data_IF_435691250103
#
_entry.id   IF_435691250103
#
_cell.length_a   1.000
_cell.length_b   1.000
_cell.length_c   1.000
_cell.angle_alpha   90.00
_cell.angle_beta   90.00
_cell.angle_gamma   90.00
#
_symmetry.space_group_name_H-M   'P 1'
#
loop_
_entity.id
_entity.type
_entity.pdbx_description
1 polymer ?
#
# COMPACT_ATOMS: atom_id res chain seq x y z
N UNK A 1 0.93 -6.41 -25.74
CA UNK A 1 0.81 -8.68 -25.19
C UNK A 1 -0.74 -8.75 -26.46
N UNK A 2 -0.85 -9.41 -27.16
CA UNK A 2 -2.12 -9.73 -27.30
C UNK A 2 -2.54 -11.11 -27.23
N UNK A 3 -3.59 -11.19 -26.13
CA UNK A 3 -4.29 -12.50 -25.52
C UNK A 3 -5.97 -12.14 -25.44
N UNK A 4 -5.97 -13.46 -25.50
CA UNK A 4 -7.83 -13.49 -25.41
C UNK A 4 -8.42 -13.29 -24.35
N UNK A 5 -8.00 -13.35 -23.06
CA UNK A 5 -7.88 -13.32 -21.62
C UNK A 5 -6.86 -13.17 -20.83
N UNK A 6 -7.05 -12.45 -20.02
CA UNK A 6 -6.04 -11.85 -18.99
C UNK A 6 -6.38 -11.94 -17.77
N UNK A 7 -5.71 -13.60 -16.63
CA UNK A 7 -6.19 -13.22 -15.54
C UNK A 7 -5.04 -13.37 -14.74
N UNK A 8 -5.64 -12.14 -13.71
CA UNK A 8 -5.24 -11.63 -12.53
C UNK A 8 -4.94 -12.55 -11.16
N UNK A 9 -3.67 -13.03 -10.64
CA UNK A 9 -3.41 -14.00 -9.42
C UNK A 9 -2.74 -12.94 -8.45
N UNK A 10 -3.46 -12.22 -8.06
CA UNK A 10 -2.94 -10.99 -6.47
C UNK A 10 -2.90 -11.79 -5.14
N UNK A 11 -2.43 -11.67 -4.22
CA UNK A 11 -2.42 -11.68 -2.95
C UNK A 11 -2.63 -10.65 -1.93
N UNK A 12 -3.63 -10.97 -1.19
CA UNK A 12 -4.08 -9.82 -0.05
C UNK A 12 -2.49 -9.33 0.54
N UNK A 13 -2.32 -7.83 1.12
CA UNK A 13 -1.19 -7.96 1.22
C UNK A 13 -1.45 -6.15 1.60
N UNK A 14 -0.84 -5.90 3.16
CA UNK A 14 -0.85 -4.69 3.53
C UNK A 14 0.27 -4.00 3.06
N UNK A 15 -0.08 -2.72 2.69
CA UNK A 15 1.04 -1.82 1.92
C UNK A 15 1.31 -0.50 2.97
N UNK A 16 2.85 -0.19 2.75
CA UNK A 16 2.63 1.58 3.59
C UNK A 16 1.72 2.54 3.25
N UNK A 17 2.09 2.91 2.16
CA UNK A 17 1.12 3.85 0.73
C UNK A 17 -0.30 3.65 0.43
N UNK A 18 -0.42 2.66 0.49
CA UNK A 18 -2.02 2.20 -0.36
C UNK A 18 -2.68 1.78 1.06
N UNK A 19 -2.25 1.34 1.76
CA UNK A 19 -2.75 0.58 2.55
C UNK A 19 -3.36 -1.39 2.19
N UNK A 20 -3.36 -1.41 1.45
CA UNK A 20 -3.51 -2.44 0.46
C UNK A 20 -3.21 -3.09 -0.57
N UNK A 21 -2.53 -4.22 -0.76
CA UNK A 21 -2.69 -4.51 -1.95
C UNK A 21 -3.41 -6.16 -2.19
N UNK A 22 -4.45 -6.29 -3.71
CA UNK A 22 -5.10 -6.70 -4.27
C UNK A 22 -4.78 -7.10 -5.37
N UNK A 23 -5.94 -7.17 -6.14
CA UNK A 23 -6.28 -7.17 -8.21
C UNK A 23 -6.22 -5.54 -8.48
N UNK A 24 -6.53 -4.36 -8.37
CA UNK A 24 -5.95 -3.94 -9.15
C UNK A 24 -4.34 -3.30 -8.74
N UNK A 25 -3.77 -3.19 -7.61
CA UNK A 25 -2.80 -3.26 -7.12
C UNK A 25 -1.62 -3.83 -8.76
N UNK A 26 -1.96 -5.71 -8.18
CA UNK A 26 -1.25 -6.40 -8.80
C UNK A 26 -0.95 -6.09 -10.35
N UNK A 27 -1.83 -5.50 -11.31
CA UNK A 27 -1.43 -4.71 -12.03
C UNK A 27 0.03 -3.90 -12.22
N UNK A 28 0.50 -3.32 -11.36
CA UNK A 28 1.48 -2.25 -11.49
C UNK A 28 3.19 -3.32 -11.65
N UNK A 29 2.74 -4.50 -11.52
CA UNK A 29 3.24 -5.81 -11.96
C UNK A 29 4.06 -5.72 -13.63
N UNK A 30 3.10 -5.11 -14.39
CA UNK A 30 3.18 -5.12 -15.92
C UNK A 30 3.97 -4.14 -15.92
N UNK A 31 4.23 -3.08 -15.08
CA UNK A 31 4.81 -1.49 -15.50
C UNK A 31 6.68 -2.10 -16.12
N UNK A 32 7.30 -2.24 -17.10
CA UNK A 32 8.77 -2.60 -17.43
C UNK A 32 9.73 -2.12 -16.47
N UNK A 33 10.82 -3.00 -16.57
CA UNK A 33 11.83 -2.63 -15.97
C UNK A 33 12.25 -1.63 -14.26
N UNK A 34 12.62 -0.54 -14.76
CA UNK A 34 12.99 0.38 -13.33
C UNK A 34 12.02 1.63 -12.98
N UNK A 35 10.85 1.37 -14.78
CA UNK A 35 9.72 2.46 -14.77
C UNK A 35 8.85 2.20 -13.21
N UNK A 36 8.40 0.78 -12.82
CA UNK A 36 7.93 0.89 -11.41
C UNK A 36 8.88 2.18 -10.01
N UNK A 37 10.18 1.88 -10.11
CA UNK A 37 10.30 2.96 -8.79
C UNK A 37 9.99 4.27 -9.37
N UNK A 38 10.14 4.86 -11.09
CA UNK A 38 9.96 6.21 -11.75
C UNK A 38 8.54 6.49 -11.12
N UNK A 39 7.56 5.61 -11.27
CA UNK A 39 5.94 6.22 -10.91
C UNK A 39 5.70 6.31 -9.69
N UNK A 40 6.50 5.77 -8.86
CA UNK A 40 6.57 6.09 -7.20
C UNK A 40 6.93 7.08 -6.96
N UNK A 41 7.99 7.66 -7.66
CA UNK A 41 8.50 9.09 -7.06
C UNK A 41 7.56 10.09 -8.14
N UNK A 42 7.55 9.90 -9.39
CA UNK A 42 6.61 10.88 -9.90
C UNK A 42 4.90 10.89 -9.49
N UNK A 43 4.61 9.78 -8.88
CA UNK A 43 2.97 10.20 -8.23
C UNK A 43 3.45 10.37 -6.32
N UNK A 44 3.19 12.21 -6.51
CA UNK A 44 3.82 11.89 -5.48
C UNK A 44 2.98 12.26 -4.30
N UNK A 45 1.69 11.61 -4.43
CA UNK A 45 0.25 11.40 -3.63
C UNK A 45 -0.07 10.34 -4.05
N UNK A 46 -0.69 9.59 -2.89
CA UNK A 46 -1.51 8.34 -2.70
C UNK A 46 -2.75 8.65 -3.56
N UNK A 47 -4.01 9.77 -4.34
CA UNK A 47 -4.64 9.98 -5.17
C UNK A 47 -4.43 9.55 -6.53
N UNK A 48 -3.14 10.87 -6.80
CA UNK A 48 -2.46 10.54 -8.62
C UNK A 48 -1.94 9.22 -8.41
N UNK A 49 -1.12 8.38 -7.57
CA UNK A 49 -0.97 6.79 -7.54
C UNK A 49 -2.41 5.85 -7.67
N UNK A 50 -3.42 6.41 -7.00
CA UNK A 50 -4.47 5.50 -6.92
C UNK A 50 -5.06 5.30 -8.21
N UNK A 51 -4.97 6.53 -9.01
CA UNK A 51 -5.80 6.93 -10.56
C UNK A 51 -4.79 6.39 -11.48
N UNK A 52 -3.45 6.48 -11.58
CA UNK A 52 -2.59 5.81 -12.46
C UNK A 52 -2.69 4.48 -12.49
N UNK A 53 -2.93 3.49 -11.21
CA UNK A 53 -3.27 2.19 -11.27
C UNK A 53 -4.46 1.78 -11.69
N UNK A 54 -5.65 2.44 -11.63
CA UNK A 54 -7.24 2.50 -12.35
C UNK A 54 -6.49 2.67 -13.88
N UNK A 55 -5.93 3.72 -14.23
CA UNK A 55 -5.30 3.85 -15.92
C UNK A 55 -5.00 2.39 -16.04
N UNK A 56 -3.75 2.24 -15.49
CA UNK A 56 -2.96 1.31 -15.85
C UNK A 56 -4.01 -0.56 -15.95
N UNK A 57 -4.82 -0.37 -14.83
CA UNK A 57 -6.00 -1.79 -15.52
C UNK A 57 -6.96 -1.48 -16.50
N UNK A 58 -7.22 -0.16 -16.70
CA UNK A 58 -8.04 0.01 -17.65
C UNK A 58 -7.47 -0.17 -19.48
N UNK A 59 -5.90 -0.06 -19.10
CA UNK A 59 -5.05 -0.18 -20.57
C UNK A 59 -4.82 -1.92 -20.70
N UNK A 60 -4.57 -2.33 -19.50
CA UNK A 60 -4.76 -3.79 -19.73
C UNK A 60 -5.90 -4.67 -19.76
N UNK A 61 -6.59 -4.17 -19.33
CA UNK A 61 -8.08 -5.14 -19.58
C UNK A 61 -7.67 -6.49 -18.71
N UNK A 62 -7.67 -6.20 -17.88
CA UNK A 62 -7.96 -7.61 -17.01
C UNK A 62 -8.98 -8.05 -16.73
N UNK A 63 -9.56 -9.64 -17.23
CA UNK A 63 -11.22 -9.96 -17.44
C UNK A 63 -11.13 -10.91 -16.09
N UNK A 64 -10.19 -11.17 -15.22
CA UNK A 64 -10.72 -11.91 -14.37
C UNK A 64 -9.34 -11.91 -13.53
N UNK A 65 -9.71 -11.89 -11.84
CA UNK A 65 -8.81 -12.19 -10.94
C UNK A 65 -9.48 -13.28 -10.22
N UNK A 66 -8.18 -14.29 -9.48
CA UNK A 66 -7.85 -15.36 -8.48
C UNK A 66 -7.22 -14.99 -7.84
N UNK A 67 -7.99 -14.06 -6.33
CA UNK A 67 -6.99 -13.73 -5.29
C UNK A 67 -6.94 -14.78 -4.35
N UNK A 68 -5.59 -14.69 -4.23
CA UNK A 68 -5.07 -15.88 -3.38
C UNK A 68 -5.03 -15.73 -1.73
N UNK A 69 -6.39 -15.66 -1.28
CA UNK A 69 -6.00 -15.18 0.70
C UNK A 69 -5.88 -16.43 1.70
N UNK A 70 -5.41 -17.83 0.89
CA UNK A 70 -5.27 -18.95 1.56
C UNK A 70 -3.97 -18.13 2.92
N UNK A 71 -2.73 -17.51 2.63
CA UNK A 71 -2.04 -16.59 3.46
C UNK A 71 -1.39 -15.58 2.39
N UNK A 72 -2.70 -14.61 3.79
CA UNK A 72 -2.22 -13.10 3.51
C UNK A 72 -0.65 -12.46 4.18
N UNK A 73 -0.47 -11.21 3.85
CA UNK A 73 0.52 -10.57 4.52
C UNK A 73 -0.07 -9.53 5.37
N UNK A 74 0.29 -9.60 6.36
CA UNK A 74 -0.18 -8.50 7.30
C UNK A 74 0.68 -7.70 7.98
N UNK A 75 0.68 -6.60 8.62
CA UNK A 75 1.58 -5.56 9.16
C UNK A 75 2.15 -4.89 8.27
N UNK A 76 3.69 -4.71 8.49
CA UNK A 76 4.45 -4.19 8.05
C UNK A 76 4.72 -4.52 6.19
N UNK A 77 4.10 -4.45 5.91
CA UNK A 77 3.85 -4.70 4.15
C UNK A 77 4.49 -3.34 3.70
N UNK A 78 5.23 -3.61 2.39
CA UNK A 78 4.53 -4.67 1.11
C UNK A 78 6.03 -6.04 1.36
N UNK A 79 7.02 -5.47 1.76
CA UNK A 79 7.87 -6.83 1.80
C UNK A 79 8.34 -7.30 3.15
N UNK A 80 7.72 -6.91 4.73
CA UNK A 80 8.11 -6.95 5.51
C UNK A 80 7.02 -7.48 6.68
N UNK A 81 5.58 -7.47 5.75
CA UNK A 81 4.82 -8.06 6.70
C UNK A 81 5.02 -9.60 7.49
N UNK A 82 3.90 -9.45 8.23
CA UNK A 82 3.78 -11.19 8.79
C UNK A 82 3.20 -12.02 8.04
N UNK A 83 3.22 -13.60 7.80
CA UNK A 83 2.31 -14.38 7.26
C UNK A 83 0.76 -14.63 7.80
N UNK A 84 -0.64 -14.43 7.52
CA UNK A 84 -1.63 -14.30 7.86
C UNK A 84 -2.54 -15.52 7.19
N UNK A 85 -3.12 -16.67 8.06
CA UNK A 85 -3.78 -17.84 7.19
C UNK A 85 -5.30 -16.74 7.14
N UNK A 86 -5.54 -16.75 6.61
CA UNK A 86 -7.32 -16.58 6.30
C UNK A 86 -8.10 -17.51 5.62
N UNK A 87 -7.50 -18.67 4.70
CA UNK A 87 -8.30 -20.06 4.09
C UNK A 87 -9.66 -19.43 3.43
N UNK A 88 -8.92 -18.05 2.30
CA UNK A 88 -10.08 -17.66 1.69
C UNK A 88 -9.31 -17.31 0.17
N UNK A 89 -10.42 -17.82 -1.03
CA UNK A 89 -9.92 -17.30 -2.29
C UNK A 89 -11.01 -16.36 -2.65
N UNK A 90 -10.86 -15.39 -3.54
CA UNK A 90 -12.31 -13.72 -4.11
C UNK A 90 -12.05 -14.24 -5.49
N UNK A 91 -12.74 -14.76 -6.33
CA UNK A 91 -12.67 -14.71 -7.42
C UNK A 91 -13.58 -14.12 -8.33
N UNK A 92 -13.22 -13.47 -9.46
CA UNK A 92 -14.40 -12.59 -10.56
C UNK A 92 -14.21 -11.74 -10.94
N UNK A 93 -14.98 -11.19 -12.24
CA UNK A 93 -14.64 -10.49 -13.33
C UNK A 93 -13.90 -9.08 -12.96
N UNK A 94 -14.87 -8.37 -12.27
CA UNK A 94 -14.70 -7.29 -12.07
C UNK A 94 -13.42 -7.19 -10.46
N UNK A 95 -12.14 -6.53 -10.80
CA UNK A 95 -11.33 -6.57 -9.86
C UNK A 95 -11.42 -5.67 -8.85
N UNK A 96 -11.98 -4.51 -8.84
CA UNK A 96 -12.80 -3.54 -8.03
C UNK A 96 -13.53 -4.43 -6.87
N UNK A 97 -14.45 -5.33 -7.07
CA UNK A 97 -15.52 -6.32 -6.82
C UNK A 97 -14.48 -7.42 -6.08
N UNK A 98 -13.47 -8.30 -6.51
CA UNK A 98 -13.03 -9.16 -5.91
C UNK A 98 -11.97 -8.19 -5.00
N UNK A 99 -11.62 -6.78 -5.02
CA UNK A 99 -10.97 -6.51 -3.59
C UNK A 99 -11.61 -5.86 -2.79
N UNK A 100 -12.98 -5.63 -2.97
CA UNK A 100 -14.21 -4.82 -2.34
C UNK A 100 -14.20 -6.25 -1.05
N UNK A 101 -14.38 -7.36 -1.84
CA UNK A 101 -14.57 -8.53 -0.76
C UNK A 101 -13.82 -8.80 -0.25
N UNK A 102 -12.31 -9.11 -0.59
CA UNK A 102 -11.27 -9.23 0.03
C UNK A 102 -10.83 -7.91 1.29
N UNK A 103 -11.18 -6.76 1.11
CA UNK A 103 -11.27 -5.78 1.73
C UNK A 103 -12.19 -6.20 3.26
N UNK A 104 -13.35 -6.53 2.90
CA UNK A 104 -14.46 -6.94 4.08
C UNK A 104 -13.79 -8.17 4.90
N UNK A 105 -13.52 -8.89 3.86
CA UNK A 105 -12.45 -10.44 4.90
C UNK A 105 -11.60 -10.09 5.85
N UNK A 106 -10.89 -8.83 5.70
CA UNK A 106 -9.74 -7.99 6.31
C UNK A 106 -10.23 -7.29 7.80
N UNK A 107 -11.52 -6.96 7.37
CA UNK A 107 -12.10 -5.93 9.02
C UNK A 107 -11.99 -4.41 7.66
N UNK A 108 -11.79 -4.20 6.71
CA UNK A 108 -12.54 -2.97 6.07
C UNK A 108 -13.57 -2.96 6.07
N UNK A 109 -14.88 -1.90 7.02
CA UNK A 109 -15.81 -1.51 6.30
C UNK A 109 -16.41 -1.09 5.43
N UNK A 110 -15.71 0.45 5.53
CA UNK A 110 -15.48 0.28 4.46
C UNK A 110 -14.33 0.78 3.45
N UNK A 111 -14.77 0.65 1.93
CA UNK A 111 -13.52 -0.02 1.08
C UNK A 111 -13.06 1.66 0.71
N UNK A 112 -13.79 2.98 0.71
CA UNK A 112 -12.96 4.34 0.36
C UNK A 112 -12.38 4.81 1.84
N UNK A 113 -12.04 4.11 2.47
CA UNK A 113 -10.96 4.62 3.57
C UNK A 113 -9.74 4.21 2.83
N UNK A 114 -9.65 3.69 1.73
CA UNK A 114 -8.17 3.45 1.21
C UNK A 114 -7.85 4.11 -0.18
N UNK A 115 -7.16 4.75 -0.71
CA UNK A 115 -6.93 5.71 -2.00
C UNK A 115 -7.15 5.20 -3.07
N UNK A 116 -6.94 4.23 -3.14
CA UNK A 116 -7.56 3.40 -4.53
C UNK A 116 -8.78 2.85 -4.61
N UNK A 117 -10.04 2.93 -3.48
CA UNK A 117 -11.11 3.32 -3.83
C UNK A 117 -11.69 4.49 -4.10
N UNK A 118 -11.57 5.25 -3.12
CA UNK A 118 -11.90 7.06 -3.01
C UNK A 118 -12.00 6.96 -4.88
N UNK A 119 -10.72 6.67 -5.34
CA UNK A 119 -10.89 7.14 -6.89
C UNK A 119 -11.64 6.44 -7.38
N UNK A 120 -12.00 4.91 -7.75
CA UNK A 120 -13.19 3.82 -7.74
C UNK A 120 -14.56 4.24 -7.89
N UNK A 121 -14.55 5.29 -6.38
CA UNK A 121 -15.62 5.96 -5.71
C UNK A 121 -15.84 7.07 -7.42
N UNK A 122 -15.29 7.66 -6.81
CA UNK A 122 -14.80 9.23 -7.60
C UNK A 122 -15.07 9.02 -9.33
N UNK A 123 -14.33 8.05 -9.78
CA UNK A 123 -14.68 7.64 -11.13
C UNK A 123 -15.66 6.55 -11.85
N UNK A 124 -16.62 6.29 -11.13
CA UNK A 124 -17.36 5.00 -11.20
C UNK A 124 -16.93 3.62 -12.08
N UNK A 125 -15.60 3.32 -11.62
CA UNK A 125 -15.04 2.50 -12.11
C UNK A 125 -15.04 0.85 -11.82
N UNK A 126 -16.02 0.91 -10.94
CA UNK A 126 -16.27 -0.19 -10.07
C UNK A 126 -16.86 -0.11 -8.68
N UNK A 127 -17.86 -1.30 -8.27
CA UNK A 127 -18.04 -1.55 -7.21
C UNK A 127 -17.01 -0.98 -5.42
N UNK A 128 -17.64 -1.08 -4.62
CA UNK A 128 -16.81 -0.37 -3.85
C UNK A 128 -17.55 -0.77 -2.47
N UNK A 129 -18.98 -1.26 -2.56
CA UNK A 129 -19.25 -1.43 -1.53
C UNK A 129 -20.16 -2.91 -1.53
N UNK A 130 -20.75 -3.76 -0.64
CA UNK A 130 -20.93 -5.38 -0.69
C UNK A 130 -22.15 -5.23 -1.53
N UNK A 131 -22.85 -3.94 -0.74
CA UNK A 131 -24.88 -4.10 -1.45
C UNK A 131 -24.27 -4.11 -3.16
N UNK A 132 -23.41 -3.58 -3.68
CA UNK A 132 -22.83 -3.48 -5.30
C UNK A 132 -22.88 -4.75 -5.79
N UNK A 133 -22.40 -6.09 -4.80
CA UNK A 133 -21.80 -7.30 -5.72
C UNK A 133 -22.31 -8.53 -5.14
N UNK A 134 -23.16 -9.16 -5.99
CA UNK A 134 -23.33 -9.96 -6.22
C UNK A 134 -22.36 -11.35 -5.66
N UNK A 135 -22.66 -11.68 -3.94
CA UNK A 135 -21.51 -12.40 -3.44
C UNK A 135 -21.35 -14.08 -3.88
N UNK A 136 -21.25 -14.98 -4.40
CA UNK A 136 -22.04 -16.58 -5.11
C UNK A 136 -20.81 -16.92 -3.58
N UNK A 137 -21.21 -17.76 -3.80
CA UNK A 137 -20.12 -19.17 -2.32
C UNK A 137 -20.82 -18.98 -0.80
N UNK A 138 -19.45 -19.00 0.02
CA UNK A 138 -19.52 -18.52 1.45
C UNK A 138 -20.15 -17.29 1.67
N UNK A 139 -20.75 -17.06 2.69
CA UNK A 139 -21.41 -15.45 3.01
C UNK A 139 -19.82 -15.17 4.02
N UNK A 140 -19.14 -13.66 3.44
CA UNK A 140 -18.36 -13.11 3.58
C UNK A 140 -18.10 -12.86 4.96
N UNK A 141 -18.94 -12.70 5.84
CA UNK A 141 -19.28 -12.50 7.57
C UNK A 141 -18.71 -14.22 7.93
N UNK A 142 -19.22 -14.75 7.65
CA UNK A 142 -18.56 -16.57 8.20
C UNK A 142 -16.65 -16.18 8.24
N UNK A 143 -16.21 -15.90 6.75
CA UNK A 143 -14.94 -15.64 6.50
C UNK A 143 -14.03 -14.40 7.11
N UNK A 144 -14.83 -13.80 7.70
CA UNK A 144 -13.86 -12.57 8.24
C UNK A 144 -12.79 -12.67 9.04
N UNK A 145 -11.68 -12.36 9.16
CA UNK A 145 -10.98 -12.16 10.01
C UNK A 145 -10.51 -11.17 10.48
N UNK A 146 -11.53 -10.83 12.01
CA UNK A 146 -11.08 -9.78 12.95
C UNK A 146 -10.13 -9.26 13.54
N UNK A 147 -9.20 -9.77 13.63
CA UNK A 147 -7.79 -9.81 13.99
C UNK A 147 -6.66 -9.37 13.18
N UNK A 148 -6.83 -8.99 11.76
CA UNK A 148 -5.78 -9.12 10.90
C UNK A 148 -5.15 -7.35 10.90
N UNK A 149 -3.41 -7.63 11.27
CA UNK A 149 -3.49 -6.40 11.27
C UNK A 149 -2.87 -5.55 10.15
N UNK A 150 -3.85 -4.30 9.92
CA UNK A 150 -4.10 -3.27 9.29
C UNK A 150 -3.03 -2.81 9.28
N UNK A 151 -2.54 -1.76 8.11
CA UNK A 151 -1.95 -0.74 8.37
C UNK A 151 -2.02 0.40 8.88
N UNK A 152 -1.66 1.56 9.64
CA UNK A 152 -2.08 2.51 9.98
C UNK A 152 -1.99 3.57 9.09
N UNK A 153 -2.97 4.53 8.91
CA UNK A 153 -3.42 5.59 8.17
C UNK A 153 -2.68 6.77 8.51
N UNK A 154 -2.61 7.56 7.57
CA UNK A 154 -1.39 8.65 8.00
C UNK A 154 -1.95 10.31 7.50
N UNK A 155 -3.30 9.77 7.41
CA UNK A 155 -4.41 11.04 6.76
C UNK A 155 -5.55 11.41 6.67
N UNK A 156 -6.23 11.67 7.81
CA UNK A 156 -7.24 12.03 7.63
C UNK A 156 -7.22 13.66 8.67
N UNK A 157 -6.62 13.14 9.87
CA UNK A 157 -6.95 14.34 10.82
C UNK A 157 -6.40 15.55 10.74
N UNK A 158 -5.62 15.95 9.93
CA UNK A 158 -4.50 17.04 9.50
C UNK A 158 -4.92 17.43 8.00
N UNK A 159 -5.93 18.54 7.82
CA UNK A 159 -6.09 19.04 6.70
C UNK A 159 -4.95 19.41 6.24
N UNK A 160 -4.37 20.01 5.17
CA UNK A 160 -3.63 20.78 4.78
C UNK A 160 -2.68 21.88 4.86
N UNK A 161 -2.72 22.47 6.30
CA UNK A 161 -2.58 23.28 7.20
C UNK A 161 -0.78 23.04 7.62
N UNK A 162 0.36 24.35 6.71
CA UNK A 162 1.64 24.13 7.10
C UNK A 162 1.68 24.29 8.62
N UNK A 163 0.87 25.02 9.14
CA UNK A 163 1.08 25.16 11.04
C UNK A 163 0.78 24.09 11.28
N UNK A 164 0.81 22.83 11.31
CA UNK A 164 0.24 21.67 12.07
C UNK A 164 1.20 20.25 11.71
N UNK A 165 2.27 20.90 10.84
CA UNK A 165 2.99 19.73 10.27
C UNK A 165 3.99 19.16 11.38
N UNK A 166 4.14 19.70 12.45
CA UNK A 166 5.11 19.38 13.88
C UNK A 166 4.64 18.23 14.52
N UNK A 167 3.23 18.49 14.66
CA UNK A 167 1.66 17.72 15.24
C UNK A 167 2.39 16.16 14.57
N UNK A 168 2.02 16.46 13.29
CA UNK A 168 2.34 15.13 12.12
C UNK A 168 3.22 14.45 12.39
N UNK A 169 4.49 14.55 13.03
CA UNK A 169 5.32 13.81 13.58
C UNK A 169 5.32 13.10 14.80
N UNK A 170 4.79 13.45 15.84
CA UNK A 170 3.97 12.69 16.62
C UNK A 170 2.82 11.60 17.04
N UNK A 171 1.82 11.68 15.60
CA UNK A 171 1.00 10.57 14.89
C UNK A 171 1.24 9.92 13.67
N UNK A 172 1.69 10.63 13.05
CA UNK A 172 1.81 9.80 11.56
C UNK A 172 2.89 8.93 11.64
N UNK A 173 2.27 8.07 10.66
CA UNK A 173 4.07 6.69 10.49
C UNK A 173 4.85 7.38 9.88
N UNK A 174 5.94 6.66 9.26
CA UNK A 174 7.29 7.39 9.31
C UNK A 174 8.28 6.38 8.74
N UNK A 175 8.76 6.30 7.74
CA UNK A 175 10.06 5.33 7.29
C UNK A 175 11.46 5.09 8.65
N UNK A 176 11.16 3.81 8.78
CA UNK A 176 11.95 3.49 10.08
C UNK A 176 12.97 2.77 9.40
N UNK A 177 14.39 2.91 9.56
CA UNK A 177 15.96 2.35 9.06
C UNK A 177 15.57 1.00 10.31
N UNK A 178 16.19 -0.21 9.86
CA UNK A 178 16.56 -1.30 10.75
C UNK A 178 18.08 -1.53 9.92
N UNK A 179 19.11 -0.53 10.89
CA UNK A 179 20.43 -0.43 10.83
C UNK A 179 21.02 -2.05 10.17
N UNK A 180 20.77 -3.28 11.21
CA UNK A 180 21.11 -4.30 10.95
C UNK A 180 20.94 -4.90 9.42
N UNK A 181 19.97 -4.48 9.28
CA UNK A 181 19.39 -5.25 7.47
C UNK A 181 19.90 -4.30 6.52
N UNK A 182 20.19 -2.96 7.18
CA UNK A 182 20.62 -2.20 5.87
C UNK A 182 22.29 -2.47 5.02
N UNK A 183 22.46 -2.15 3.68
CA UNK A 183 23.32 -2.39 2.87
C UNK A 183 24.21 -1.65 2.39
N UNK A 184 23.71 -0.41 2.61
CA UNK A 184 24.39 0.71 2.03
C UNK A 184 24.05 1.47 0.66
N UNK A 185 23.33 0.56 0.08
CA UNK A 185 23.22 0.57 -1.37
C UNK A 185 22.84 2.11 -2.10
N UNK A 186 22.33 3.02 -1.14
CA UNK A 186 21.66 4.69 -1.43
C UNK A 186 20.38 4.37 -2.11
N UNK A 187 20.03 3.44 -2.59
CA UNK A 187 18.43 3.56 -3.64
C UNK A 187 17.19 4.13 -3.32
N UNK A 188 17.49 4.21 -1.32
CA UNK A 188 16.29 4.82 -0.77
C UNK A 188 16.25 6.39 -0.84
N UNK A 189 17.47 7.00 -0.47
CA UNK A 189 17.78 8.01 -1.47
C UNK A 189 17.40 8.38 -2.60
N UNK A 190 18.29 8.15 -3.70
CA UNK A 190 17.94 8.27 -4.74
C UNK A 190 16.37 8.42 -5.38
N UNK A 191 15.40 7.20 -5.00
CA UNK A 191 14.01 7.20 -5.21
C UNK A 191 13.33 7.92 -4.69
N UNK A 192 14.09 8.73 -3.55
CA UNK A 192 12.94 9.76 -2.56
C UNK A 192 12.50 11.19 -3.86
N UNK A 193 11.28 10.99 -4.02
CA UNK A 193 10.68 12.17 -4.49
C UNK A 193 11.30 13.62 -4.18
N UNK A 194 10.91 14.00 -2.60
CA UNK A 194 11.75 15.03 -2.18
C UNK A 194 13.45 15.42 -1.88
N UNK A 195 14.13 14.50 -2.79
CA UNK A 195 15.64 14.60 -2.62
C UNK A 195 16.14 15.72 -2.37
N UNK A 196 17.15 16.17 -1.77
CA UNK A 196 17.91 16.08 -1.53
C UNK A 196 17.25 15.77 0.03
N UNK A 197 16.31 17.03 0.26
CA UNK A 197 15.77 17.23 1.49
C UNK A 197 15.45 16.62 2.69
N UNK A 198 14.64 15.17 2.03
CA UNK A 198 14.20 14.04 3.05
C UNK A 198 15.39 12.98 3.64
N UNK A 199 16.62 12.50 2.35
CA UNK A 199 16.75 11.45 3.53
C UNK A 199 18.71 11.71 2.92
N UNK A 200 18.99 12.22 4.04
CA UNK A 200 20.94 11.83 4.08
C UNK A 200 21.35 11.06 4.27
N UNK A 201 22.22 10.95 3.57
CA UNK A 201 23.22 9.47 3.98
C UNK A 201 24.57 9.62 4.59
N UNK A 202 24.70 8.87 5.86
CA UNK A 202 25.90 9.82 6.48
C UNK A 202 26.39 8.73 6.93
N UNK A 203 27.69 8.20 7.66
CA UNK A 203 28.35 7.61 8.09
C UNK A 203 28.23 7.14 9.39
N UNK A 204 27.88 6.13 9.73
CA UNK A 204 27.79 5.37 11.12
C UNK A 204 27.92 4.18 11.60
N UNK A 205 29.07 4.22 12.23
CA UNK A 205 29.91 2.60 12.67
C UNK A 205 30.47 1.63 11.39
N UNK A 206 31.42 2.85 10.66
CA UNK A 206 31.82 2.01 9.63
C UNK A 206 30.88 1.59 8.27
N UNK A 207 29.66 2.16 8.70
CA UNK A 207 28.67 1.93 7.12
C UNK A 207 27.60 3.24 6.60
N UNK A 208 27.89 3.39 5.71
CA UNK A 208 26.90 4.41 5.13
C UNK A 208 25.17 3.74 5.21
N UNK A 209 24.73 5.16 5.84
CA UNK A 209 23.08 4.50 6.30
C UNK A 209 22.15 5.58 5.69
N UNK A 210 20.77 5.86 5.70
CA UNK A 210 20.25 6.74 5.37
C UNK A 210 19.89 7.58 6.58
N UNK A 211 19.94 8.16 7.04
CA UNK A 211 18.92 9.67 8.02
C UNK A 211 17.80 10.02 7.45
N UNK A 212 16.84 9.87 7.90
CA UNK A 212 15.45 10.79 7.57
C UNK A 212 15.20 11.91 8.45
N UNK A 213 14.67 12.55 7.26
CA UNK A 213 14.17 14.18 8.40
C UNK A 213 12.80 14.27 7.94
N UNK A 214 11.96 14.13 8.90
CA UNK A 214 10.26 13.81 9.33
C UNK A 214 9.46 15.05 8.56
N UNK A 215 9.87 16.21 9.12
CA UNK A 215 9.58 17.12 8.28
C UNK A 215 8.93 17.37 7.38
N UNK A 216 10.04 17.26 6.22
CA UNK A 216 10.31 17.60 4.96
C UNK A 216 9.23 16.00 4.47
N UNK A 217 9.39 14.15 5.14
CA UNK A 217 8.88 13.72 4.47
C UNK A 217 7.63 13.87 4.11
N UNK A 218 6.94 13.57 2.59
CA UNK A 218 5.83 13.75 2.29
C UNK A 218 4.95 11.82 2.65
N UNK A 219 5.78 10.72 3.59
CA UNK A 219 5.22 10.05 3.66
C UNK A 219 5.07 8.82 2.38
N UNK A 220 5.36 9.03 1.56
CA UNK A 220 5.10 8.34 0.36
C UNK A 220 5.48 6.28 0.79
N UNK A 221 6.53 6.50 1.22
CA UNK A 221 7.13 5.37 1.46
C UNK A 221 7.55 4.59 -0.17
N UNK A 222 7.75 5.44 -0.89
CA UNK A 222 8.77 4.72 -1.98
C UNK A 222 10.12 4.14 -1.33
N UNK A 223 10.91 4.70 -0.57
CA UNK A 223 12.03 4.37 0.17
C UNK A 223 11.67 2.38 0.66
N UNK A 224 10.78 2.64 1.52
CA UNK A 224 10.19 0.90 1.75
C UNK A 224 10.07 0.31 1.07
N UNK A 225 9.20 0.62 -0.09
CA UNK A 225 8.90 -0.33 -1.43
C UNK A 225 10.45 -0.75 -1.99
N UNK A 226 11.00 0.35 -2.15
CA UNK A 226 12.71 0.22 -3.53
C UNK A 226 13.81 -0.50 -2.19
N UNK A 227 13.51 -0.81 -1.05
CA UNK A 227 14.70 -1.30 -0.29
C UNK A 227 14.39 -2.83 -0.72
N UNK A 228 16.41 -3.16 -1.16
CA UNK A 228 16.15 -4.55 -1.71
C UNK A 228 16.07 -5.53 -0.49
N UNK A 229 16.68 -5.17 0.74
CA UNK A 229 16.81 -5.98 1.84
C UNK A 229 15.57 -5.80 2.95
N UNK A 230 14.66 -5.15 2.52
CA UNK A 230 13.38 -5.13 3.92
C UNK A 230 14.17 -4.21 4.74
N UNK A 231 15.24 -3.22 5.05
CA UNK A 231 15.54 -2.50 5.88
C UNK A 231 14.61 -1.06 6.30
N UNK A 232 13.86 -0.81 5.59
CA UNK A 232 13.62 0.63 5.94
C UNK A 232 11.34 -0.41 5.60
N UNK A 233 10.71 0.00 7.46
CA UNK A 233 9.83 -0.36 7.85
C UNK A 233 8.65 0.63 7.92
N UNK A 234 7.72 1.08 8.20
CA UNK A 234 6.49 1.35 8.49
C UNK A 234 6.63 1.39 10.24
N UNK A 235 7.42 2.85 10.97
CA UNK A 235 7.40 3.05 12.47
C UNK A 235 6.58 3.69 12.91
N UNK A 236 5.88 3.68 14.06
CA UNK A 236 4.82 4.47 14.33
C UNK A 236 5.17 5.11 15.88
N UNK A 237 5.01 6.37 15.59
CA UNK A 237 5.52 7.50 16.67
C UNK A 237 4.53 6.56 17.99
N UNK A 238 4.84 7.16 19.13
CA UNK A 238 4.47 6.85 20.73
C UNK A 238 2.80 7.35 20.69
N UNK A 239 2.90 8.88 20.66
CA UNK A 239 1.24 9.05 20.49
C UNK A 239 0.37 8.58 19.90
N UNK A 240 1.03 8.21 18.49
CA UNK A 240 0.01 7.68 17.43
C UNK A 240 -0.19 6.21 18.13
N UNK A 241 0.77 5.74 18.80
CA UNK A 241 -0.35 4.12 19.37
C UNK A 241 -0.92 4.47 20.58
N UNK A 242 -1.28 5.38 21.08
CA UNK A 242 -2.07 5.67 22.22
C UNK A 242 -3.34 6.45 21.64
N UNK A 243 -3.38 7.24 20.33
CA UNK A 243 -4.52 7.88 20.13
C UNK A 243 -5.80 7.20 19.43
N UNK A 244 -5.17 5.78 18.32
CA UNK A 244 -6.30 5.19 18.00
C UNK A 244 -5.72 3.51 17.90
N UNK A 245 -5.76 3.40 19.45
CA UNK A 245 -5.87 2.25 19.98
C UNK A 245 -7.62 1.16 20.01
#
# INVERSE_FOLDING_TARGET
YETDVLISLPRIKTHGMMYYTGAIKNQFGCVPGTKKALWHTRMNNTHNFAKMLLDLNTLLQTDFAILDGIVAMEGNGPKSGDAKELNALVMGENLAAVDTVALSLIGYDDATELPQYQVVKESGWGPYALEQIDVLGERVESLQCHDFAKVRKTNEIFGDKQSLRWIKNWIAPYPKLKEEKCIGCKICSEVCPERPQVIEMIEKDGKTIPEFDKNTCIRCFCCQEMCPVGAIEVGEPWLGKLLYR
#
